data_IF_380942513425
#
_entry.id   IF_380942513425
#
_cell.length_a   1.000
_cell.length_b   1.000
_cell.length_c   1.000
_cell.angle_alpha   90.00
_cell.angle_beta   90.00
_cell.angle_gamma   90.00
#
_symmetry.space_group_name_H-M   'P 1'
#
loop_
_entity.id
_entity.type
_entity.pdbx_description
1 polymer ?
#
# COMPACT_ATOMS: atom_id res chain seq x y z
N UNK A 1 -3.02 9.16 -27.20
CA UNK A 1 -3.31 10.66 -27.02
C UNK A 1 -2.16 11.23 -25.90
N UNK A 2 -0.72 11.63 -26.43
CA UNK A 2 0.25 12.14 -25.60
C UNK A 2 -0.33 13.54 -25.11
N UNK A 3 0.06 13.46 -23.91
CA UNK A 3 -0.12 14.34 -22.88
C UNK A 3 0.85 15.71 -23.07
N UNK A 4 0.76 16.91 -23.25
CA UNK A 4 1.15 17.87 -23.31
C UNK A 4 2.64 18.47 -21.69
N UNK A 5 3.82 18.92 -22.28
CA UNK A 5 4.55 19.64 -21.54
C UNK A 5 4.20 20.75 -20.30
N UNK A 6 4.15 20.44 -19.12
CA UNK A 6 3.44 21.75 -18.22
C UNK A 6 2.85 20.55 -16.80
N UNK A 7 2.23 19.45 -16.79
CA UNK A 7 1.45 18.85 -15.80
C UNK A 7 2.26 18.11 -14.49
N UNK A 8 1.42 19.01 -13.54
CA UNK A 8 1.87 18.68 -11.75
C UNK A 8 2.35 17.68 -11.44
N UNK A 9 2.79 16.71 -12.41
CA UNK A 9 3.23 15.40 -12.09
C UNK A 9 4.64 15.02 -13.36
N UNK A 10 5.58 14.40 -13.03
CA UNK A 10 6.73 14.27 -13.45
C UNK A 10 7.18 12.98 -13.11
N UNK A 11 8.06 11.98 -13.94
CA UNK A 11 8.05 11.18 -14.26
C UNK A 11 9.03 10.23 -13.26
N UNK A 12 9.17 9.18 -12.51
CA UNK A 12 9.35 8.45 -11.17
C UNK A 12 10.95 8.66 -10.98
N UNK A 13 11.14 8.48 -10.15
CA UNK A 13 12.68 8.63 -9.48
C UNK A 13 12.79 6.61 -9.64
N UNK A 14 14.12 6.34 -9.26
CA UNK A 14 14.53 5.38 -9.84
C UNK A 14 13.87 4.20 -8.73
N UNK A 15 13.32 5.00 -7.32
CA UNK A 15 12.41 4.00 -6.49
C UNK A 15 10.85 3.84 -6.71
N UNK A 16 10.54 4.35 -8.03
CA UNK A 16 9.07 4.11 -8.60
C UNK A 16 8.19 5.63 -7.65
N UNK A 17 8.82 6.18 -7.14
CA UNK A 17 8.13 7.73 -6.49
C UNK A 17 7.75 9.23 -7.50
N UNK A 18 6.63 9.22 -7.12
CA UNK A 18 5.84 10.81 -7.73
C UNK A 18 6.39 11.93 -7.06
N UNK A 19 7.02 12.98 -7.52
CA UNK A 19 7.34 14.20 -6.72
C UNK A 19 6.79 14.83 -7.08
N UNK A 20 5.20 15.67 -6.20
CA UNK A 20 4.54 16.71 -6.25
C UNK A 20 5.06 18.15 -6.31
N UNK A 21 4.79 19.12 -7.38
CA UNK A 21 4.83 20.71 -6.81
C UNK A 21 4.24 20.79 -6.03
N UNK A 22 5.36 21.36 -5.06
CA UNK A 22 4.74 21.68 -3.22
C UNK A 22 4.92 21.01 -2.75
N UNK A 23 5.77 19.72 -2.78
CA UNK A 23 6.41 18.61 -1.91
C UNK A 23 7.91 19.29 -1.24
N UNK A 24 8.03 19.17 0.14
CA UNK A 24 8.71 19.22 1.04
C UNK A 24 9.93 18.53 0.37
N UNK A 25 11.32 18.57 0.24
CA UNK A 25 12.30 17.60 -0.04
C UNK A 25 13.31 17.91 0.65
N UNK A 26 14.20 16.56 0.48
CA UNK A 26 15.46 16.82 1.30
C UNK A 26 16.87 16.31 0.46
N UNK A 27 17.48 16.80 0.24
CA UNK A 27 18.98 16.23 -0.54
C UNK A 27 19.87 15.39 -0.21
N UNK A 28 19.47 13.64 -0.63
CA UNK A 28 20.13 12.43 -0.08
C UNK A 28 22.08 13.18 -0.21
N UNK A 29 22.66 13.30 0.89
CA UNK A 29 23.70 12.92 1.32
C UNK A 29 23.87 14.52 1.92
N UNK A 30 23.56 15.81 1.36
CA UNK A 30 23.97 17.31 1.80
C UNK A 30 22.98 17.42 3.31
N UNK A 31 21.74 16.79 3.06
CA UNK A 31 20.50 17.20 4.65
C UNK A 31 19.61 18.55 4.33
N UNK A 32 20.08 19.19 2.88
CA UNK A 32 19.47 20.30 2.69
C UNK A 32 18.15 20.09 1.97
N UNK A 33 17.24 20.50 2.85
CA UNK A 33 15.38 20.97 2.72
C UNK A 33 14.80 21.93 2.06
N UNK A 34 14.23 21.64 1.12
CA UNK A 34 13.54 22.69 0.27
C UNK A 34 12.25 21.98 -0.41
N UNK A 35 11.46 23.10 -1.11
CA UNK A 35 10.09 23.25 -1.59
C UNK A 35 10.40 22.79 -3.04
N UNK A 36 9.70 21.52 -3.76
CA UNK A 36 9.93 21.65 -5.46
C UNK A 36 8.68 22.73 -5.87
N UNK A 37 9.01 23.10 -6.48
CA UNK A 37 8.69 23.85 -7.41
C UNK A 37 8.46 23.58 -9.05
N UNK A 38 9.13 23.12 -9.65
CA UNK A 38 8.49 22.02 -11.23
C UNK A 38 9.27 21.26 -10.98
N UNK A 39 8.96 20.11 -12.02
CA UNK A 39 9.71 19.15 -12.16
C UNK A 39 9.28 19.10 -14.35
N UNK A 40 10.36 18.56 -14.35
CA UNK A 40 10.67 18.15 -16.15
C UNK A 40 10.72 17.07 -16.64
N UNK A 41 10.46 16.34 -17.61
CA UNK A 41 10.12 14.98 -18.10
C UNK A 41 11.36 14.22 -18.31
N UNK A 42 12.31 15.39 -18.65
CA UNK A 42 13.34 15.06 -19.10
C UNK A 42 14.67 15.74 -18.45
N UNK A 43 14.70 16.27 -17.71
CA UNK A 43 16.00 17.04 -16.81
C UNK A 43 15.86 16.92 -14.89
N UNK A 44 14.64 16.65 -14.32
CA UNK A 44 14.48 16.59 -13.45
C UNK A 44 13.84 17.56 -12.81
N UNK A 45 13.68 17.34 -11.33
CA UNK A 45 13.43 18.31 -10.48
C UNK A 45 14.05 19.82 -9.81
N UNK A 46 13.10 20.75 -10.31
CA UNK A 46 13.44 22.36 -9.40
C UNK A 46 13.18 21.83 -8.14
N UNK A 47 14.25 22.69 -7.18
CA UNK A 47 13.59 22.43 -5.87
C UNK A 47 14.36 24.21 -5.52
N UNK A 48 13.44 24.62 -4.64
CA UNK A 48 13.69 26.06 -4.28
C UNK A 48 13.72 25.55 -2.57
N UNK A 49 15.32 25.61 -2.08
CA UNK A 49 16.10 25.54 -0.86
C UNK A 49 15.50 26.33 0.31
N UNK A 50 15.67 25.79 1.35
CA UNK A 50 15.06 26.99 2.83
C UNK A 50 15.83 28.31 2.49
N UNK A 51 17.53 28.05 2.26
CA UNK A 51 18.67 29.10 1.91
C UNK A 51 18.38 29.96 1.30
N UNK A 52 17.27 29.72 0.20
CA UNK A 52 16.69 30.85 -0.46
C UNK A 52 17.35 30.43 -2.18
N UNK A 53 17.94 29.61 -2.09
CA UNK A 53 18.41 28.94 -3.23
C UNK A 53 17.94 27.81 -4.09
N UNK A 54 17.89 28.24 -5.77
CA UNK A 54 17.16 27.73 -6.05
C UNK A 54 18.13 26.16 -6.82
N UNK A 55 17.96 24.84 -7.11
CA UNK A 55 18.33 23.96 -8.00
C UNK A 55 18.23 23.06 -8.34
N UNK A 56 18.26 22.40 -9.60
CA UNK A 56 17.95 21.41 -10.47
C UNK A 56 18.34 20.49 -9.96
N UNK A 57 17.23 19.09 -9.48
CA UNK A 57 17.92 17.87 -9.45
C UNK A 57 17.49 16.66 -9.50
N UNK A 58 18.15 15.97 -10.16
CA UNK A 58 17.93 14.48 -10.70
C UNK A 58 16.82 13.70 -9.13
N UNK A 59 15.81 13.12 -9.91
CA UNK A 59 14.46 13.06 -8.90
C UNK A 59 15.15 12.09 -7.29
N UNK A 60 16.22 11.19 -8.03
CA UNK A 60 16.88 10.10 -7.36
C UNK A 60 17.43 10.26 -6.23
N UNK A 61 18.23 11.91 -6.16
CA UNK A 61 18.54 12.70 -5.21
C UNK A 61 17.93 13.19 -3.97
N UNK A 62 16.47 13.18 -4.24
CA UNK A 62 15.69 13.56 -3.41
C UNK A 62 14.69 12.63 -2.50
N UNK A 63 14.66 13.38 -1.18
CA UNK A 63 14.11 12.56 0.08
C UNK A 63 12.46 13.25 0.20
N UNK A 64 11.58 12.89 0.68
CA UNK A 64 10.82 13.68 1.45
C UNK A 64 10.86 14.02 3.03
N UNK A 65 10.92 15.81 3.08
CA UNK A 65 11.71 16.32 4.66
C UNK A 65 9.96 16.38 4.97
N UNK A 66 9.58 16.07 6.31
CA UNK A 66 8.75 17.17 7.37
C UNK A 66 8.13 18.24 7.07
N UNK A 67 6.92 18.68 7.11
CA UNK A 67 6.89 20.35 6.95
C UNK A 67 7.23 20.94 8.32
N UNK A 68 7.83 22.15 7.77
CA UNK A 68 8.28 23.01 8.76
C UNK A 68 7.24 23.82 9.75
N UNK A 69 6.21 23.85 9.59
CA UNK A 69 5.15 24.74 10.61
C UNK A 69 5.27 24.51 11.94
N UNK A 70 5.68 25.43 13.13
CA UNK A 70 5.23 25.03 14.37
C UNK A 70 3.84 24.84 14.95
N UNK A 71 3.69 23.50 15.75
CA UNK A 71 2.59 23.34 16.31
C UNK A 71 2.25 24.24 17.58
N UNK A 72 0.56 24.66 17.48
CA UNK A 72 0.43 25.52 19.02
C UNK A 72 0.25 24.84 19.32
N UNK A 73 0.33 25.37 21.06
CA UNK A 73 0.04 24.55 22.41
C UNK A 73 -1.37 24.33 22.04
N UNK A 74 -1.72 23.26 23.10
CA UNK A 74 -3.33 22.53 23.08
C UNK A 74 -4.01 22.79 24.46
N UNK A 75 -5.20 23.31 24.59
CA UNK A 75 -5.77 23.92 25.64
C UNK A 75 -7.22 22.59 25.97
N UNK A 76 -7.01 21.43 26.83
CA UNK A 76 -8.07 20.53 27.01
C UNK A 76 -9.38 21.03 27.23
N UNK A 77 -10.60 20.79 26.71
CA UNK A 77 -11.48 20.39 27.42
C UNK A 77 -11.83 18.89 27.09
N UNK A 78 -13.19 18.50 27.65
CA UNK A 78 -13.69 16.81 27.57
C UNK A 78 -14.20 16.90 26.49
N UNK A 79 -14.40 15.48 25.81
CA UNK A 79 -14.91 14.97 24.45
C UNK A 79 -16.36 15.24 23.87
N UNK A 80 -16.95 15.54 23.56
CA UNK A 80 -18.40 15.42 22.58
C UNK A 80 -18.22 15.05 21.51
N UNK A 81 -19.00 14.19 20.49
CA UNK A 81 -18.49 13.13 19.00
C UNK A 81 -18.57 14.59 18.17
N UNK A 82 -17.17 14.58 17.31
CA UNK A 82 -16.63 15.50 16.93
C UNK A 82 -17.40 15.66 15.53
N UNK A 83 -18.44 16.33 15.29
CA UNK A 83 -19.47 16.91 14.25
C UNK A 83 -18.56 17.70 13.28
N UNK A 84 -17.26 17.82 13.57
CA UNK A 84 -16.08 17.79 11.98
C UNK A 84 -15.43 16.87 11.31
N UNK A 85 -15.48 15.42 12.17
CA UNK A 85 -14.72 14.15 11.30
C UNK A 85 -14.86 14.58 9.71
N UNK A 86 -14.48 14.54 9.09
CA UNK A 86 -14.57 14.27 7.61
C UNK A 86 -14.69 13.10 7.15
N UNK A 87 -16.12 12.85 6.45
CA UNK A 87 -16.56 11.46 6.10
C UNK A 87 -15.30 11.06 4.86
N UNK A 88 -14.89 9.66 4.79
CA UNK A 88 -14.07 9.16 4.26
C UNK A 88 -13.79 9.50 2.49
N UNK A 89 -13.01 10.46 2.02
CA UNK A 89 -13.12 10.89 0.69
C UNK A 89 -13.35 12.18 0.00
N UNK A 90 -13.76 12.80 1.11
CA UNK A 90 -13.88 14.19 1.32
C UNK A 90 -12.72 15.07 0.37
N UNK A 91 -13.12 16.00 -0.53
CA UNK A 91 -11.90 16.56 -1.13
C UNK A 91 -11.93 18.36 -0.30
N UNK A 92 -13.34 18.99 -0.50
CA UNK A 92 -13.94 19.46 0.44
C UNK A 92 -14.58 20.00 1.33
N UNK A 93 -14.51 21.02 1.81
CA UNK A 93 -15.28 21.34 3.32
C UNK A 93 -16.49 23.13 2.83
N UNK A 94 -17.49 22.66 3.71
CA UNK A 94 -18.23 23.72 3.19
C UNK A 94 -18.90 24.05 4.93
N UNK A 95 -19.06 25.34 4.78
CA UNK A 95 -19.82 25.83 6.72
C UNK A 95 -20.62 27.38 6.40
N UNK A 96 -21.47 26.86 6.79
CA UNK A 96 -22.00 28.90 7.32
C UNK A 96 -20.95 28.79 7.74
N UNK A 97 -20.99 30.78 8.24
CA UNK A 97 -20.37 31.53 8.93
C UNK A 97 -20.98 31.18 10.53
N UNK A 98 -19.55 30.43 11.21
CA UNK A 98 -20.08 30.12 12.83
C UNK A 98 -21.10 28.72 13.26
N UNK A 99 -20.88 27.61 11.61
CA UNK A 99 -21.33 26.70 12.00
C UNK A 99 -20.42 25.50 11.31
N UNK A 100 -19.50 24.84 11.99
CA UNK A 100 -18.76 24.23 10.93
C UNK A 100 -19.67 22.55 10.96
N UNK A 101 -19.69 22.12 10.03
CA UNK A 101 -20.10 20.02 9.16
C UNK A 101 -21.39 20.49 8.50
N UNK A 102 -21.53 21.73 7.61
CA UNK A 102 -22.56 21.46 7.04
C UNK A 102 -22.72 20.49 5.87
N UNK A 103 -21.54 20.90 5.02
CA UNK A 103 -21.29 19.49 3.52
C UNK A 103 -20.11 18.86 3.13
N UNK A 104 -19.51 18.50 2.30
CA UNK A 104 -18.37 17.78 2.37
C UNK A 104 -18.86 17.49 0.40
N UNK A 105 -17.74 18.07 0.13
CA UNK A 105 -17.77 17.56 -2.22
C UNK A 105 -16.42 16.57 -1.85
N UNK A 106 -16.65 15.56 -3.19
CA UNK A 106 -15.82 15.10 -3.60
C UNK A 106 -15.59 15.40 -5.55
N UNK A 107 -14.90 15.29 -5.32
CA UNK A 107 -14.16 15.90 -6.93
C UNK A 107 -13.26 14.74 -7.43
N UNK A 108 -13.41 14.19 -8.97
CA UNK A 108 -13.01 13.29 -9.49
C UNK A 108 -11.41 13.96 -10.54
N UNK A 109 -10.84 12.67 -10.61
CA UNK A 109 -9.60 12.96 -10.87
C UNK A 109 -9.07 14.01 -12.18
N UNK A 110 -10.34 15.07 -12.53
CA UNK A 110 -10.49 16.22 -13.72
C UNK A 110 -10.45 17.57 -12.80
N UNK A 111 -11.27 17.65 -11.42
CA UNK A 111 -11.59 18.52 -10.94
C UNK A 111 -13.19 18.53 -10.75
N UNK A 112 -13.70 17.79 -11.51
CA UNK A 112 -15.01 17.76 -11.53
C UNK A 112 -15.85 17.48 -10.57
N UNK A 113 -16.84 17.84 -10.31
CA UNK A 113 -17.85 17.46 -8.57
C UNK A 113 -18.27 15.68 -9.20
N UNK A 114 -17.77 15.13 -8.06
CA UNK A 114 -18.26 13.39 -8.08
C UNK A 114 -19.23 13.47 -7.61
N UNK A 115 -19.68 13.69 -6.31
CA UNK A 115 -20.58 13.95 -5.12
C UNK A 115 -20.79 14.73 -3.97
N UNK A 116 -21.35 14.37 -3.29
CA UNK A 116 -21.44 15.78 -2.09
C UNK A 116 -22.55 14.75 -1.16
N UNK A 117 -22.01 15.00 0.52
CA UNK A 117 -22.50 14.45 2.02
C UNK A 117 -22.82 15.96 2.23
N UNK A 118 -24.91 15.89 2.56
CA UNK A 118 -24.51 16.30 3.81
C UNK A 118 -25.36 16.24 4.95
N UNK A 119 -25.02 16.74 6.41
CA UNK A 119 -25.33 15.92 7.40
C UNK A 119 -26.66 16.96 7.48
N UNK A 120 -27.44 16.43 7.86
CA UNK A 120 -29.20 16.89 8.26
C UNK A 120 -29.04 17.44 9.89
N UNK A 121 -28.59 18.72 10.10
CA UNK A 121 -28.28 18.29 12.17
C UNK A 121 -29.66 18.69 12.77
N UNK A 122 -31.25 18.45 12.10
CA UNK A 122 -32.17 18.44 12.65
C UNK A 122 -32.92 17.40 13.02
N UNK A 123 -32.20 16.57 12.56
CA UNK A 123 -32.92 15.35 12.42
C UNK A 123 -31.62 14.21 12.77
N UNK A 124 -31.32 13.60 13.59
CA UNK A 124 -30.25 12.70 13.72
C UNK A 124 -30.85 11.10 13.67
N UNK A 125 -31.56 11.15 13.07
CA UNK A 125 -32.02 9.81 12.25
C UNK A 125 -31.91 9.60 10.67
N UNK A 126 -31.95 11.05 10.25
CA UNK A 126 -31.46 10.92 8.65
C UNK A 126 -30.32 10.12 8.35
N UNK A 127 -30.49 9.22 7.74
CA UNK A 127 -29.48 8.74 6.35
C UNK A 127 -28.66 10.27 5.65
N UNK A 128 -27.61 9.70 5.68
CA UNK A 128 -26.25 10.61 4.49
C UNK A 128 -26.89 10.95 3.66
N UNK A 129 -27.90 11.90 3.14
CA UNK A 129 -28.01 12.00 1.61
C UNK A 129 -26.83 12.09 0.72
N UNK A 130 -26.39 11.20 0.44
CA UNK A 130 -25.98 11.32 -1.18
C UNK A 130 -26.38 11.37 -2.19
N UNK A 131 -26.00 12.71 -2.52
CA UNK A 131 -26.16 12.68 -4.13
C UNK A 131 -25.33 12.85 -5.30
N UNK A 132 -25.25 12.31 -6.12
CA UNK A 132 -24.30 12.10 -7.35
C UNK A 132 -25.09 13.34 -8.12
N UNK A 133 -24.11 14.58 -8.42
CA UNK A 133 -24.80 15.35 -9.06
C UNK A 133 -23.15 15.79 -10.28
N UNK A 134 -22.82 15.14 -11.13
CA UNK A 134 -22.11 15.72 -12.33
C UNK A 134 -22.37 16.32 -12.61
N UNK A 135 -21.68 17.53 -12.39
CA UNK A 135 -21.61 19.09 -13.12
C UNK A 135 -22.80 20.00 -13.72
N UNK A 136 -23.70 19.65 -12.39
CA UNK A 136 -24.93 20.71 -12.49
C UNK A 136 -24.62 22.64 -12.22
N UNK A 137 -25.08 22.72 -12.88
CA UNK A 137 -24.67 24.41 -12.71
C UNK A 137 -25.64 24.83 -11.78
N UNK A 138 -26.66 24.56 -11.27
CA UNK A 138 -27.74 24.72 -10.53
C UNK A 138 -26.85 24.45 -8.79
N UNK A 139 -26.43 23.19 -8.88
CA UNK A 139 -25.36 23.17 -7.53
C UNK A 139 -24.83 24.67 -6.87
N UNK A 140 -23.97 25.10 -7.78
CA UNK A 140 -23.28 26.54 -7.34
C UNK A 140 -24.21 27.48 -6.94
N UNK A 141 -25.20 27.82 -7.69
CA UNK A 141 -26.52 28.31 -6.99
C UNK A 141 -27.13 28.09 -5.87
N UNK A 142 -27.07 26.47 -5.78
CA UNK A 142 -27.16 26.21 -4.59
C UNK A 142 -26.34 26.92 -3.46
N UNK A 143 -25.40 26.48 -3.13
CA UNK A 143 -24.26 26.73 -2.35
C UNK A 143 -24.25 28.44 -2.03
N UNK A 144 -24.46 28.70 -2.86
CA UNK A 144 -23.95 30.05 -2.92
C UNK A 144 -25.30 30.95 -2.29
N UNK A 145 -26.56 30.46 -2.75
CA UNK A 145 -27.88 30.63 -1.89
C UNK A 145 -27.96 30.35 -0.64
N UNK A 146 -27.12 29.37 -0.02
CA UNK A 146 -27.10 28.78 1.45
C UNK A 146 -26.24 29.80 1.88
N UNK A 147 -25.28 30.21 1.77
CA UNK A 147 -24.11 31.15 2.44
C UNK A 147 -22.93 30.33 2.64
N UNK A 148 -22.88 29.15 2.10
CA UNK A 148 -21.65 28.60 2.05
C UNK A 148 -20.32 28.43 1.31
N UNK A 149 -19.68 28.93 2.34
CA UNK A 149 -17.45 28.91 1.86
C UNK A 149 -16.69 27.90 1.84
N UNK A 150 -16.49 27.61 0.91
CA UNK A 150 -14.96 26.49 1.02
C UNK A 150 -14.50 26.96 1.63
N UNK A 151 -13.71 25.50 2.62
CA UNK A 151 -12.55 26.27 3.45
C UNK A 151 -11.80 25.00 3.57
N UNK A 152 -10.59 25.06 4.14
CA UNK A 152 -9.46 23.75 4.34
C UNK A 152 -10.08 23.16 5.14
N UNK A 153 -9.63 21.26 5.02
CA UNK A 153 -10.14 20.24 6.00
C UNK A 153 -9.83 20.51 7.01
N UNK A 154 -10.54 20.07 7.67
CA UNK A 154 -10.06 20.60 9.35
C UNK A 154 -9.13 19.79 9.66
N UNK A 155 -7.60 19.79 10.49
CA UNK A 155 -6.30 19.65 10.66
C UNK A 155 -6.60 18.60 11.58
N UNK A 156 -6.74 17.32 11.76
CA UNK A 156 -6.83 15.99 12.79
C UNK A 156 -5.05 16.19 13.70
N UNK A 157 -4.93 16.38 14.71
CA UNK A 157 -4.02 16.29 15.65
C UNK A 157 -3.97 15.19 15.91
N UNK A 158 -2.62 14.79 15.43
CA UNK A 158 -2.24 13.23 16.11
C UNK A 158 -1.52 13.33 17.31
N UNK A 159 -2.14 12.48 17.98
CA UNK A 159 -2.02 12.09 19.55
C UNK A 159 -0.53 11.46 19.65
N UNK A 160 0.39 12.22 20.56
CA UNK A 160 2.03 11.79 20.73
C UNK A 160 1.71 10.68 21.07
N UNK A 161 2.75 9.61 20.57
CA UNK A 161 3.25 8.99 20.83
C UNK A 161 3.89 8.51 22.54
N UNK A 162 3.57 7.58 23.19
CA UNK A 162 4.19 7.20 24.35
C UNK A 162 5.90 7.60 24.10
N UNK A 163 6.58 7.65 24.96
CA UNK A 163 8.19 7.40 24.55
C UNK A 163 8.40 5.97 25.10
N UNK A 164 9.51 5.35 24.79
CA UNK A 164 10.08 4.53 24.21
C UNK A 164 10.89 3.81 25.96
N UNK A 165 10.70 2.42 26.68
CA UNK A 165 10.81 2.15 28.29
C UNK A 165 12.55 1.34 27.18
N UNK A 166 13.10 1.43 28.42
CA UNK A 166 14.53 0.48 28.60
C UNK A 166 15.39 0.07 27.10
N UNK A 167 16.15 0.59 26.97
CA UNK A 167 17.25 -0.10 26.00
C UNK A 167 17.62 -2.06 26.32
N UNK A 168 17.29 -2.97 25.57
CA UNK A 168 17.56 -4.31 25.58
C UNK A 168 19.32 -4.57 25.34
N UNK A 169 20.11 -5.78 25.51
CA UNK A 169 21.27 -5.64 24.93
C UNK A 169 21.48 -5.62 23.55
N UNK A 170 22.98 -4.92 23.49
CA UNK A 170 22.98 -4.16 21.97
C UNK A 170 23.69 -5.27 20.71
N UNK A 171 23.61 -6.55 21.03
CA UNK A 171 24.81 -7.71 20.00
C UNK A 171 23.07 -8.62 19.23
N UNK A 172 22.51 -7.88 19.61
CA UNK A 172 21.07 -8.80 18.06
C UNK A 172 21.35 -8.51 16.68
N UNK A 173 21.38 -9.20 15.68
CA UNK A 173 21.56 -8.17 14.41
C UNK A 173 20.62 -7.59 13.95
N UNK A 174 20.21 -6.62 13.97
CA UNK A 174 20.06 -5.80 12.96
C UNK A 174 19.26 -5.90 11.54
N UNK A 175 19.54 -7.30 11.46
CA UNK A 175 19.69 -8.02 10.36
C UNK A 175 19.03 -9.09 9.91
N UNK A 176 17.86 -9.68 9.08
CA UNK A 176 17.48 -11.25 8.51
C UNK A 176 18.34 -12.01 8.40
N UNK A 177 19.35 -11.94 8.04
CA UNK A 177 20.23 -13.26 7.76
C UNK A 177 20.94 -13.42 9.03
N UNK A 178 20.68 -12.85 10.11
CA UNK A 178 21.30 -13.08 10.76
C UNK A 178 20.22 -14.13 11.98
N UNK A 179 18.95 -14.18 11.64
CA UNK A 179 17.94 -14.14 12.42
C UNK A 179 17.14 -15.58 11.75
N UNK A 180 17.36 -16.01 10.32
CA UNK A 180 17.40 -17.19 9.47
C UNK A 180 18.06 -18.24 10.08
N UNK A 181 17.66 -19.59 10.55
CA UNK A 181 18.61 -20.41 10.65
C UNK A 181 18.03 -21.70 9.80
N UNK A 182 19.44 -23.14 9.78
CA UNK A 182 18.73 -23.90 9.32
C UNK A 182 19.27 -23.98 7.80
N UNK A 183 20.09 -22.71 7.27
CA UNK A 183 19.95 -22.80 6.03
C UNK A 183 21.66 -23.72 5.79
N UNK A 184 21.47 -24.42 5.05
CA UNK A 184 22.44 -25.06 4.07
C UNK A 184 22.52 -24.82 2.85
N UNK A 185 23.93 -24.02 2.55
CA UNK A 185 24.62 -23.26 1.14
C UNK A 185 24.46 -24.33 -0.08
N UNK A 186 24.75 -25.55 0.11
CA UNK A 186 24.46 -26.49 -0.97
C UNK A 186 22.98 -27.27 -1.11
N UNK A 187 22.09 -27.11 -0.25
CA UNK A 187 21.07 -27.61 -1.16
C UNK A 187 20.19 -26.38 -1.80
N UNK A 188 19.16 -26.74 -2.65
CA UNK A 188 18.29 -25.33 -3.46
C UNK A 188 18.26 -24.44 -2.65
N UNK A 189 16.98 -24.99 -1.73
CA UNK A 189 16.66 -23.94 -0.72
C UNK A 189 17.43 -23.00 0.28
N UNK A 190 18.50 -23.19 0.30
CA UNK A 190 19.85 -22.86 1.06
C UNK A 190 20.21 -21.57 -0.05
N UNK A 191 20.62 -21.83 -1.12
CA UNK A 191 21.04 -21.20 -2.03
C UNK A 191 19.98 -20.23 -2.94
N UNK A 192 18.48 -20.23 -3.10
CA UNK A 192 17.75 -19.13 -2.74
C UNK A 192 17.94 -18.23 -1.70
N UNK A 193 17.30 -18.62 -0.30
CA UNK A 193 17.42 -17.87 0.73
C UNK A 193 18.76 -16.65 1.08
N UNK A 194 19.80 -17.86 0.49
CA UNK A 194 21.13 -16.76 0.72
C UNK A 194 21.40 -15.62 -0.31
N UNK A 195 20.58 -15.58 -1.70
CA UNK A 195 20.23 -14.50 -2.57
C UNK A 195 19.24 -13.62 -2.09
N UNK A 196 18.32 -13.95 -1.61
CA UNK A 196 17.15 -13.38 -1.15
C UNK A 196 16.96 -12.21 -0.07
N UNK A 197 17.94 -13.49 1.21
CA UNK A 197 17.98 -12.66 2.32
C UNK A 197 19.08 -11.33 2.31
N UNK A 198 20.29 -11.03 1.88
CA UNK A 198 20.85 -9.86 1.67
C UNK A 198 20.60 -8.43 0.96
N UNK A 199 19.65 -9.09 -0.03
CA UNK A 199 18.69 -8.05 -0.76
C UNK A 199 17.83 -7.28 0.45
N UNK A 200 16.74 -8.04 0.86
CA UNK A 200 16.02 -7.42 2.22
C UNK A 200 16.90 -7.02 3.09
N UNK A 201 17.92 -7.03 3.34
CA UNK A 201 18.38 -6.45 4.36
C UNK A 201 19.33 -5.14 3.87
N UNK A 202 19.74 -4.68 2.44
CA UNK A 202 19.45 -3.26 1.83
C UNK A 202 18.61 -2.57 1.79
N UNK A 203 17.38 -2.92 2.02
CA UNK A 203 15.95 -2.65 1.91
C UNK A 203 15.66 -1.82 3.25
N UNK A 204 15.50 -2.73 4.49
CA UNK A 204 15.12 -2.03 5.83
C UNK A 204 15.90 -3.53 6.58
N UNK A 205 15.67 -2.67 7.99
CA UNK A 205 16.39 -3.17 9.49
C UNK A 205 14.88 -4.21 9.74
N UNK A 206 15.66 -5.39 10.90
CA UNK A 206 14.73 -6.26 11.82
C UNK A 206 14.22 -5.25 13.02
N UNK A 207 13.46 -5.56 13.86
CA UNK A 207 13.53 -5.07 15.00
C UNK A 207 14.66 -5.76 15.65
N UNK A 208 14.46 -4.88 16.97
CA UNK A 208 15.45 -5.82 18.03
C UNK A 208 14.44 -6.54 18.66
N UNK A 209 15.11 -8.04 19.09
CA UNK A 209 14.51 -8.67 19.74
C UNK A 209 14.05 -9.69 19.09
N UNK A 210 13.73 -10.12 17.58
CA UNK A 210 13.23 -10.74 16.89
C UNK A 210 13.62 -11.95 17.39
N UNK A 211 12.86 -13.39 17.40
CA UNK A 211 12.91 -14.62 17.58
C UNK A 211 13.74 -15.11 16.33
N UNK A 212 14.70 -16.23 15.95
CA UNK A 212 15.15 -16.69 15.46
C UNK A 212 13.71 -17.85 14.47
N UNK A 213 13.56 -18.08 13.48
CA UNK A 213 13.02 -18.63 12.42
C UNK A 213 14.18 -19.79 11.77
N UNK A 214 13.38 -20.56 11.63
CA UNK A 214 14.07 -21.92 10.65
C UNK A 214 13.57 -22.54 9.59
N UNK A 215 14.65 -22.15 8.57
CA UNK A 215 14.08 -22.48 7.43
C UNK A 215 14.18 -24.15 7.07
N UNK A 216 13.09 -24.79 6.32
CA UNK A 216 12.95 -26.02 5.96
C UNK A 216 12.64 -26.48 4.57
N UNK A 217 12.24 -27.24 4.35
CA UNK A 217 11.76 -27.76 2.85
C UNK A 217 10.02 -27.89 2.88
N UNK A 218 9.21 -27.29 1.92
CA UNK A 218 8.04 -27.26 1.97
C UNK A 218 7.58 -28.91 0.75
N UNK A 219 7.18 -30.04 1.57
CA UNK A 219 6.83 -31.39 1.07
C UNK A 219 5.57 -31.15 0.29
N UNK A 220 4.68 -30.48 0.93
CA UNK A 220 3.11 -30.94 0.51
C UNK A 220 3.43 -30.23 -1.09
N UNK A 221 2.83 -30.98 -1.89
CA UNK A 221 2.38 -30.82 -3.42
C UNK A 221 1.58 -29.60 -3.73
N UNK A 222 2.11 -29.25 -4.60
CA UNK A 222 1.30 -27.64 -5.08
C UNK A 222 1.27 -26.36 -4.09
N UNK A 223 1.98 -27.24 -2.84
CA UNK A 223 2.47 -25.50 -2.34
C UNK A 223 4.04 -24.93 -2.48
N UNK A 224 3.71 -23.49 -2.52
CA UNK A 224 5.34 -23.08 -3.03
C UNK A 224 5.98 -22.55 -1.87
N UNK A 225 5.39 -22.37 -0.84
CA UNK A 225 5.87 -22.07 0.88
C UNK A 225 4.87 -22.20 1.87
N UNK A 226 4.96 -21.96 3.45
CA UNK A 226 4.17 -21.94 4.11
C UNK A 226 5.01 -21.10 5.16
N UNK A 227 4.19 -20.04 6.11
CA UNK A 227 4.92 -19.89 7.83
C UNK A 227 4.43 -20.26 8.83
N UNK A 228 4.80 -21.01 9.60
CA UNK A 228 3.90 -21.51 10.98
C UNK A 228 4.20 -21.36 12.10
N UNK A 229 4.81 -19.63 12.33
CA UNK A 229 4.78 -19.41 13.43
C UNK A 229 6.37 -19.24 13.83
N UNK A 230 6.80 -20.78 13.38
CA UNK A 230 8.61 -20.51 14.35
C UNK A 230 8.92 -21.29 12.57
N UNK A 231 8.81 -21.65 11.63
CA UNK A 231 9.64 -22.03 10.35
C UNK A 231 9.01 -21.42 9.31
N UNK A 232 9.76 -21.00 8.35
CA UNK A 232 9.89 -21.01 6.49
C UNK A 232 9.94 -22.36 6.41
N UNK A 233 8.98 -22.97 5.67
CA UNK A 233 8.62 -24.00 4.63
C UNK A 233 8.63 -23.22 3.29
N UNK A 234 9.75 -23.63 2.58
CA UNK A 234 9.71 -22.95 0.90
C UNK A 234 9.95 -24.27 -0.08
N UNK A 235 9.29 -24.31 -1.14
CA UNK A 235 9.84 -25.17 -2.36
C UNK A 235 10.82 -24.61 -3.13
N UNK A 236 11.43 -25.00 -2.67
CA UNK A 236 13.05 -24.88 -3.86
C UNK A 236 12.56 -24.79 -5.76
N UNK A 237 11.50 -25.83 -5.82
CA UNK A 237 10.95 -26.24 -7.09
C UNK A 237 9.54 -25.42 -7.25
N UNK A 238 9.68 -24.70 -6.49
CA UNK A 238 8.53 -23.10 -6.50
C UNK A 238 8.32 -22.84 -7.99
N UNK A 239 7.32 -21.99 -8.35
CA UNK A 239 7.03 -21.42 -9.72
C UNK A 239 8.01 -20.18 -9.41
N UNK A 240 7.56 -19.58 -8.64
CA UNK A 240 8.58 -17.98 -7.99
C UNK A 240 9.18 -18.19 -6.71
N UNK A 241 9.96 -18.49 -6.53
CA UNK A 241 10.63 -19.32 -5.06
C UNK A 241 11.36 -17.93 -4.36
N UNK A 242 12.19 -17.22 -5.25
CA UNK A 242 12.76 -16.02 -4.99
C UNK A 242 11.26 -15.04 -3.82
N UNK A 243 10.33 -14.73 -4.99
CA UNK A 243 9.67 -14.17 -4.22
C UNK A 243 8.75 -14.33 -2.92
N UNK A 244 8.49 -16.23 -2.65
CA UNK A 244 7.94 -16.63 -1.88
C UNK A 244 9.03 -16.61 -0.83
N UNK A 245 10.48 -16.50 -0.83
CA UNK A 245 11.40 -16.21 0.38
C UNK A 245 10.50 -14.77 1.11
N UNK A 246 10.51 -14.03 0.16
CA UNK A 246 10.00 -12.91 0.95
C UNK A 246 8.28 -12.26 1.07
N UNK A 247 7.98 -13.06 0.54
CA UNK A 247 6.37 -13.60 1.15
C UNK A 247 6.41 -14.26 2.25
N UNK A 248 6.63 -15.17 2.83
CA UNK A 248 6.99 -15.80 3.89
C UNK A 248 7.01 -15.38 5.02
N UNK A 249 8.66 -14.44 4.59
CA UNK A 249 9.72 -13.43 5.83
C UNK A 249 8.39 -12.39 5.89
N UNK A 250 7.29 -12.32 5.21
CA UNK A 250 6.52 -11.11 5.34
C UNK A 250 5.55 -11.24 6.64
N UNK A 251 5.35 -12.55 6.25
CA UNK A 251 4.22 -13.42 7.32
C UNK A 251 4.51 -13.42 8.78
N UNK A 252 6.04 -13.63 8.65
CA UNK A 252 7.31 -13.88 9.59
C UNK A 252 7.17 -12.51 10.67
N UNK A 253 7.22 -10.98 9.26
CA UNK A 253 7.69 -9.80 10.61
C UNK A 253 6.18 -9.44 10.45
N UNK A 254 4.86 -9.78 10.10
CA UNK A 254 3.51 -9.32 10.23
C UNK A 254 3.43 -9.96 11.92
N UNK A 255 3.00 -11.44 11.58
CA UNK A 255 2.82 -12.23 13.11
C UNK A 255 3.76 -11.44 14.25
N UNK A 256 5.03 -11.16 14.20
CA UNK A 256 6.13 -10.58 14.87
C UNK A 256 6.19 -9.08 15.64
N UNK A 257 6.08 -8.28 14.39
CA UNK A 257 6.43 -6.85 15.08
C UNK A 257 4.98 -6.58 15.58
N UNK A 258 3.72 -6.97 15.72
CA UNK A 258 2.38 -6.94 16.47
C UNK A 258 2.39 -6.60 17.86
N UNK A 259 3.91 -6.42 18.29
CA UNK A 259 3.89 -5.98 20.17
C UNK A 259 3.56 -7.47 20.88
N UNK A 260 3.87 -8.86 20.31
CA UNK A 260 4.37 -10.64 20.94
C UNK A 260 3.22 -10.27 21.81
N UNK A 261 1.93 -10.23 20.80
CA UNK A 261 0.13 -10.70 21.09
C UNK A 261 0.11 -11.97 20.42
N UNK A 262 0.94 -12.18 19.37
CA UNK A 262 0.47 -13.78 18.99
C UNK A 262 -0.23 -13.95 17.70
N UNK A 263 -0.50 -12.47 17.31
CA UNK A 263 -1.77 -12.21 16.47
C UNK A 263 -1.06 -11.44 15.34
N UNK A 264 -1.41 -11.58 13.78
CA UNK A 264 -1.02 -10.47 12.49
C UNK A 264 -1.37 -9.04 12.98
N UNK A 265 -0.79 -8.06 12.83
CA UNK A 265 -0.56 -6.73 12.39
C UNK A 265 -1.52 -6.28 11.38
N UNK A 266 -1.56 -7.02 10.16
CA UNK A 266 -2.60 -6.90 9.39
C UNK A 266 -3.95 -7.09 9.64
N UNK A 267 -4.24 -7.77 10.68
CA UNK A 267 -5.63 -8.23 10.95
C UNK A 267 -5.84 -7.49 12.08
N UNK A 268 -5.21 -6.47 12.80
CA UNK A 268 -5.25 -5.81 13.85
C UNK A 268 -5.55 -4.67 13.32
N UNK A 269 -4.19 -3.53 12.70
CA UNK A 269 -3.92 -2.34 12.95
C UNK A 269 -4.56 -1.62 11.47
N UNK A 270 -5.64 -2.25 10.83
CA UNK A 270 -6.23 -1.65 9.72
C UNK A 270 -7.42 -0.75 9.57
N UNK A 271 -7.88 -0.96 11.00
CA UNK A 271 -9.30 -0.19 10.86
C UNK A 271 -8.54 1.39 11.06
N UNK A 272 -9.71 2.26 10.83
CA UNK A 272 -9.44 3.80 10.96
C UNK A 272 -8.38 4.32 11.61
N UNK A 273 -7.38 4.61 11.51
CA UNK A 273 -6.26 5.30 12.79
C UNK A 273 -4.84 3.73 12.91
N UNK A 274 -5.15 2.77 12.42
CA UNK A 274 -4.09 1.87 12.82
C UNK A 274 -2.75 2.12 11.58
N UNK A 275 -1.66 1.37 11.80
CA UNK A 275 -0.83 1.92 10.92
C UNK A 275 -0.75 1.51 10.06
N UNK A 276 -1.18 0.14 9.72
CA UNK A 276 -1.84 -0.36 8.09
C UNK A 276 -3.20 -0.06 7.69
N UNK A 277 -3.47 1.17 8.03
CA UNK A 277 -5.00 1.63 7.39
C UNK A 277 -4.67 1.39 5.89
N UNK A 278 -4.12 2.90 5.99
CA UNK A 278 -3.74 3.50 4.46
C UNK A 278 -3.25 2.54 3.35
N UNK A 279 -1.82 1.49 3.48
CA UNK A 279 -1.95 0.30 2.94
C UNK A 279 -3.30 -0.50 2.51
N UNK A 280 -4.11 -0.53 3.61
CA UNK A 280 -5.20 -1.53 3.09
C UNK A 280 -6.23 -1.06 2.06
N UNK A 281 -6.75 0.17 2.26
CA UNK A 281 -7.57 1.19 1.63
C UNK A 281 -6.93 1.15 0.33
N UNK A 282 -5.40 1.01 -0.34
CA UNK A 282 -4.65 1.43 -1.46
C UNK A 282 -4.57 -0.48 -1.82
N UNK A 283 -4.50 -1.31 -0.99
CA UNK A 283 -4.67 -2.59 -1.84
C UNK A 283 -5.76 -2.85 -1.87
N UNK A 284 -6.78 -2.76 -0.65
CA UNK A 284 -8.09 -3.13 -0.82
C UNK A 284 -8.79 -2.48 -2.17
N UNK A 285 -8.73 -1.49 -2.24
CA UNK A 285 -9.49 -1.05 -3.69
C UNK A 285 -8.48 -0.84 -4.82
N UNK A 286 -7.62 -1.38 -5.20
CA UNK A 286 -7.02 -2.09 -6.14
C UNK A 286 -7.69 -2.78 -6.94
N UNK A 287 -6.83 -2.29 -8.73
CA UNK A 287 -8.23 -2.54 -9.31
C UNK A 287 -7.83 -4.53 -9.42
N UNK A 288 -6.90 -5.14 -9.36
CA UNK A 288 -6.84 -7.11 -8.88
C UNK A 288 -8.02 -7.23 -7.67
N UNK A 289 -7.67 -6.12 -6.64
CA UNK A 289 -8.31 -6.93 -4.88
C UNK A 289 -9.91 -6.78 -6.03
N UNK A 290 -10.36 -5.87 -6.49
CA UNK A 290 -11.93 -5.54 -7.20
C UNK A 290 -12.03 -6.37 -8.06
N UNK A 291 -11.11 -6.94 -8.81
CA UNK A 291 -11.20 -8.02 -9.83
C UNK A 291 -11.58 -9.71 -9.36
N UNK A 292 -10.81 -9.56 -8.10
CA UNK A 292 -10.74 -11.16 -7.47
C UNK A 292 -12.20 -11.25 -6.59
N UNK A 293 -12.99 -9.99 -6.17
CA UNK A 293 -13.87 -9.57 -5.24
C UNK A 293 -15.02 -9.66 -6.38
N UNK A 294 -15.20 -9.20 -7.73
CA UNK A 294 -15.98 -9.58 -9.06
C UNK A 294 -16.30 -11.28 -8.88
N UNK A 295 -15.23 -11.66 -8.82
CA UNK A 295 -15.34 -13.66 -8.91
C UNK A 295 -15.37 -13.80 -8.14
N UNK A 296 -15.18 -13.24 -6.91
CA UNK A 296 -15.74 -13.68 -5.26
C UNK A 296 -17.77 -13.88 -5.53
N UNK A 297 -18.51 -12.78 -6.21
CA UNK A 297 -19.49 -12.47 -6.21
C UNK A 297 -20.46 -13.68 -7.08
N UNK A 298 -19.33 -13.95 -7.74
CA UNK A 298 -19.98 -15.08 -9.15
C UNK A 298 -20.97 -16.24 -7.86
N UNK A 299 -22.11 -16.70 -8.59
CA UNK A 299 -23.14 -17.71 -7.80
C UNK A 299 -22.26 -18.82 -8.32
N UNK A 300 -22.17 -19.76 -6.52
CA UNK A 300 -21.28 -21.19 -6.76
C UNK A 300 -21.79 -22.04 -8.11
N UNK A 301 -20.95 -22.77 -8.65
CA UNK A 301 -20.87 -23.37 -9.84
C UNK A 301 -21.05 -22.53 -10.99
N UNK A 302 -21.87 -21.41 -10.90
CA UNK A 302 -22.09 -21.31 -12.35
C UNK A 302 -19.99 -20.44 -12.95
N UNK A 303 -20.43 -21.38 -14.61
CA UNK A 303 -19.03 -21.65 -15.11
C UNK A 303 -18.90 -20.10 -15.91
N UNK A 304 -17.61 -19.86 -15.26
CA UNK A 304 -16.97 -18.66 -16.39
C UNK A 304 -16.30 -19.20 -17.22
N UNK A 305 -16.94 -18.49 -18.78
CA UNK A 305 -15.89 -18.96 -19.89
C UNK A 305 -14.63 -18.86 -20.15
N UNK A 306 -13.64 -19.59 -20.08
CA UNK A 306 -12.43 -19.26 -20.96
C UNK A 306 -12.45 -19.65 -21.94
N UNK A 307 -12.60 -18.19 -23.33
CA UNK A 307 -12.50 -18.10 -24.38
C UNK A 307 -10.77 -18.34 -24.80
N UNK A 308 -9.72 -19.33 -25.07
CA UNK A 308 -8.49 -19.25 -25.37
C UNK A 308 -7.70 -20.60 -25.63
N UNK A 309 -8.42 -21.73 -26.02
CA UNK A 309 -7.53 -22.86 -26.16
C UNK A 309 -7.99 -23.34 -27.44
N UNK A 310 -7.15 -23.30 -28.18
CA UNK A 310 -7.44 -24.06 -29.54
C UNK A 310 -8.32 -25.76 -29.58
N UNK A 311 -8.18 -26.47 -28.50
CA UNK A 311 -8.61 -27.19 -28.17
C UNK A 311 -10.16 -27.23 -27.80
N UNK A 312 -10.85 -25.88 -27.31
CA UNK A 312 -12.30 -25.37 -26.80
C UNK A 312 -12.22 -24.96 -25.94
N UNK A 313 -13.59 -24.60 -26.00
CA UNK A 313 -14.19 -23.50 -24.23
C UNK A 313 -14.38 -24.43 -23.40
N UNK A 314 -13.83 -24.59 -22.01
CA UNK A 314 -14.07 -24.95 -20.84
C UNK A 314 -15.06 -24.08 -19.63
N UNK A 315 -15.70 -24.80 -19.76
CA UNK A 315 -16.45 -24.28 -18.09
C UNK A 315 -15.10 -24.09 -16.79
N UNK A 316 -15.20 -23.18 -16.06
CA UNK A 316 -14.64 -22.93 -14.69
C UNK A 316 -15.53 -22.56 -14.46
N UNK A 317 -14.94 -23.51 -12.65
CA UNK A 317 -15.39 -22.96 -11.34
C UNK A 317 -14.36 -21.66 -10.86
N UNK A 318 -15.35 -20.92 -9.98
CA UNK A 318 -14.91 -20.19 -8.89
C UNK A 318 -14.70 -20.91 -8.04
N UNK A 319 -13.31 -21.00 -7.13
CA UNK A 319 -12.64 -21.02 -6.06
C UNK A 319 -12.85 -20.40 -5.09
N UNK A 320 -13.92 -19.84 -4.54
CA UNK A 320 -14.17 -18.72 -3.21
C UNK A 320 -13.45 -18.76 -2.07
N UNK A 321 -13.15 -19.93 -1.75
CA UNK A 321 -12.38 -20.35 -0.41
C UNK A 321 -11.04 -19.79 -0.67
N UNK A 322 -10.47 -20.23 -1.79
CA UNK A 322 -8.91 -19.21 -2.27
C UNK A 322 -9.05 -17.75 -2.43
N UNK A 323 -10.01 -17.21 -2.88
CA UNK A 323 -10.36 -16.33 -3.23
C UNK A 323 -10.27 -15.55 -2.15
N UNK A 324 -11.16 -15.86 -1.19
CA UNK A 324 -11.39 -15.47 0.27
C UNK A 324 -9.90 -15.46 1.41
N UNK A 325 -9.04 -16.78 0.84
CA UNK A 325 -7.82 -16.99 1.43
C UNK A 325 -6.85 -15.91 0.65
N UNK A 326 -6.52 -15.68 -0.75
CA UNK A 326 -5.84 -14.15 -1.62
C UNK A 326 -6.21 -13.05 -0.98
N UNK A 327 -7.49 -12.91 -0.86
CA UNK A 327 -8.03 -11.33 -0.65
C UNK A 327 -7.98 -11.08 1.23
N UNK A 328 -7.67 -12.14 2.13
CA UNK A 328 -7.27 -11.98 3.76
C UNK A 328 -5.94 -10.79 3.35
N UNK A 329 -6.45 -10.30 4.80
CA UNK A 329 -5.02 -8.89 4.79
C UNK A 329 -4.15 -9.57 4.88
N UNK A 330 -3.53 -10.78 5.63
CA UNK A 330 -2.40 -11.30 5.64
C UNK A 330 -1.88 -11.22 4.47
N UNK A 331 -2.36 -12.06 3.40
CA UNK A 331 -2.16 -12.56 2.25
C UNK A 331 -1.86 -10.74 1.09
N UNK A 332 -2.89 -10.13 1.40
CA UNK A 332 -2.24 -9.27 0.99
C UNK A 332 -1.72 -8.42 0.78
N UNK A 333 -0.86 -8.33 2.45
CA UNK A 333 0.34 -7.77 3.23
C UNK A 333 1.71 -8.20 3.00
N UNK A 334 1.80 -9.82 2.74
CA UNK A 334 3.03 -10.56 2.19
C UNK A 334 3.03 -10.38 0.64
N UNK A 335 2.15 -10.64 -0.27
CA UNK A 335 2.50 -10.30 -2.18
C UNK A 335 2.99 -8.76 -2.30
N UNK A 336 2.40 -8.27 -1.34
CA UNK A 336 2.49 -6.53 -1.80
C UNK A 336 4.11 -6.12 -1.17
N UNK A 337 4.62 -6.56 -0.01
CA UNK A 337 5.61 -6.77 0.37
C UNK A 337 6.22 -7.36 -0.73
N UNK A 338 6.84 -8.69 -1.16
CA UNK A 338 7.35 -9.36 -1.92
C UNK A 338 7.83 -8.71 -3.37
N UNK A 339 6.41 -7.99 -3.79
CA UNK A 339 6.50 -7.26 -5.03
C UNK A 339 7.27 -6.06 -5.03
N UNK A 340 6.91 -5.19 -3.69
CA UNK A 340 8.04 -4.32 -3.25
C UNK A 340 9.14 -4.52 -3.07
N UNK A 341 9.94 -5.43 -2.28
CA UNK A 341 11.65 -5.79 -2.63
C UNK A 341 11.82 -6.17 -3.95
N UNK A 342 11.28 -6.72 -4.74
CA UNK A 342 11.39 -7.09 -6.22
C UNK A 342 11.76 -5.97 -6.82
N UNK A 343 10.90 -5.14 -6.80
CA UNK A 343 10.92 -3.70 -7.75
C UNK A 343 11.99 -2.47 -6.69
N UNK A 344 12.29 -2.98 -5.33
CA UNK A 344 13.72 -2.15 -4.34
C UNK A 344 14.68 -2.52 -4.61
N UNK A 345 14.39 -3.46 -4.74
CA UNK A 345 16.27 -3.91 -4.83
C UNK A 345 16.65 -4.42 -6.60
N UNK A 346 15.48 -4.27 -7.34
CA UNK A 346 15.87 -4.80 -8.60
C UNK A 346 16.32 -5.73 -9.09
N UNK A 347 16.66 -6.89 -8.14
CA UNK A 347 17.33 -7.94 -8.19
C UNK A 347 16.86 -8.65 -9.86
N UNK A 348 17.76 -9.20 -10.36
CA UNK A 348 16.74 -10.00 -11.59
C UNK A 348 16.17 -11.10 -11.45
N UNK A 349 16.72 -12.38 -10.91
CA UNK A 349 15.71 -13.03 -10.19
C UNK A 349 14.50 -13.06 -9.63
N UNK A 350 14.33 -11.79 -8.78
CA UNK A 350 13.09 -11.80 -8.01
C UNK A 350 12.07 -10.96 -9.36
N UNK A 351 12.63 -9.68 -10.26
CA UNK A 351 12.21 -9.98 -11.38
C UNK A 351 11.23 -10.34 -12.31
N UNK A 352 12.43 -11.50 -12.07
CA UNK A 352 11.76 -12.58 -12.88
C UNK A 352 10.72 -13.95 -12.82
N UNK A 353 10.92 -13.45 -11.25
CA UNK A 353 9.75 -14.40 -10.89
C UNK A 353 8.48 -13.24 -10.70
N UNK A 354 8.65 -12.38 -10.72
CA UNK A 354 7.21 -11.62 -10.40
C UNK A 354 6.40 -11.19 -11.95
N UNK A 355 7.64 -10.99 -12.81
CA UNK A 355 6.84 -10.75 -14.50
C UNK A 355 6.59 -12.19 -14.75
N UNK A 356 6.94 -13.49 -14.34
CA UNK A 356 6.11 -14.44 -14.85
C UNK A 356 5.01 -14.66 -13.67
N UNK A 357 5.06 -14.14 -12.41
CA UNK A 357 3.57 -14.58 -11.79
C UNK A 357 2.61 -12.91 -12.38
N UNK A 358 3.35 -12.13 -12.84
CA UNK A 358 2.23 -11.22 -13.91
C UNK A 358 1.76 -11.58 -14.88
N UNK A 359 2.18 -12.10 -15.60
CA UNK A 359 2.45 -12.61 -17.26
C UNK A 359 1.99 -13.67 -17.24
N UNK A 360 2.03 -14.57 -16.42
CA UNK A 360 1.13 -16.03 -16.71
C UNK A 360 -0.38 -15.39 -16.86
N UNK A 361 -0.59 -14.40 -16.00
CA UNK A 361 -1.84 -13.54 -16.05
C UNK A 361 -2.36 -12.78 -16.90
N UNK A 362 -1.19 -11.73 -17.82
CA UNK A 362 -1.44 -11.00 -18.65
C UNK A 362 -2.87 -9.73 -18.00
N UNK A 363 -3.25 -8.99 -19.02
CA UNK A 363 -3.97 -7.86 -18.88
C UNK A 363 -5.00 -8.38 -18.05
N UNK A 364 -5.25 -9.35 -18.08
CA UNK A 364 -6.45 -10.39 -17.56
C UNK A 364 -6.45 -10.98 -16.14
N UNK A 365 -7.41 -10.31 -15.24
CA UNK A 365 -7.00 -11.15 -13.75
C UNK A 365 -7.02 -12.70 -13.48
N UNK A 366 -7.81 -13.07 -14.46
CA UNK A 366 -8.34 -14.81 -14.70
C UNK A 366 -6.98 -15.07 -16.07
N UNK A 367 -6.22 -16.17 -15.00
CA UNK A 367 -5.73 -17.38 -16.03
C UNK A 367 -5.09 -18.25 -15.32
N UNK A 368 -6.33 -19.49 -15.52
CA UNK A 368 -6.89 -20.59 -14.77
C UNK A 368 -5.47 -21.30 -15.13
N UNK A 369 -4.58 -21.73 -14.29
CA UNK A 369 -3.97 -22.86 -14.11
C UNK A 369 -5.57 -23.86 -13.89
N UNK A 370 -5.73 -24.66 -14.44
CA UNK A 370 -6.60 -25.97 -13.94
C UNK A 370 -5.64 -27.35 -13.34
N UNK A 371 -6.61 -27.38 -12.44
CA UNK A 371 -6.40 -28.32 -11.89
C UNK A 371 -7.26 -29.74 -12.50
N UNK A 372 -6.60 -30.78 -12.01
CA UNK A 372 -7.68 -31.95 -13.11
C UNK A 372 -8.97 -32.12 -12.93
N UNK A 373 -9.40 -31.30 -11.69
CA UNK A 373 -11.07 -31.74 -12.03
C UNK A 373 -12.14 -30.33 -12.35
N UNK A 374 -11.13 -29.50 -13.15
CA UNK A 374 -11.87 -28.01 -13.42
C UNK A 374 -11.96 -26.95 -12.78
N UNK A 375 -11.26 -27.19 -11.43
CA UNK A 375 -11.46 -26.01 -10.31
C UNK A 375 -10.35 -25.06 -11.12
N UNK A 376 -10.45 -23.46 -10.75
CA UNK A 376 -9.72 -22.28 -11.06
C UNK A 376 -9.09 -22.32 -9.94
N UNK A 377 -7.51 -22.55 -9.56
CA UNK A 377 -6.81 -22.61 -8.37
C UNK A 377 -5.32 -21.46 -8.76
N UNK A 378 -5.59 -20.81 -9.90
CA UNK A 378 -4.60 -19.68 -9.53
C UNK A 378 -5.23 -18.46 -10.52
N UNK A 379 -5.21 -17.28 -10.00
CA UNK A 379 -5.90 -16.33 -9.64
C UNK A 379 -4.54 -15.45 -9.58
N UNK A 380 -5.15 -14.20 -10.60
CA UNK A 380 -3.71 -12.80 -10.45
C UNK A 380 -3.29 -12.51 -9.27
N UNK A 381 -1.88 -12.55 -8.10
CA UNK A 381 -1.69 -12.80 -7.64
C UNK A 381 -0.74 -11.48 -7.10
N UNK A 382 -0.69 -10.74 -7.76
CA UNK A 382 0.23 -9.93 -8.23
C UNK A 382 -0.09 -8.55 -9.02
N UNK A 383 0.35 -7.47 -9.03
CA UNK A 383 -0.68 -6.15 -9.10
C UNK A 383 0.08 -5.53 -10.02
N UNK A 384 -1.04 -5.19 -11.56
CA UNK A 384 0.52 -4.67 -12.37
C UNK A 384 0.92 -3.35 -12.21
N UNK A 385 2.07 -2.75 -12.73
CA UNK A 385 2.78 -1.94 -12.08
C UNK A 385 2.00 0.01 -11.85
N UNK A 386 1.12 0.03 -12.74
CA UNK A 386 -0.15 1.34 -12.05
C UNK A 386 -0.89 0.79 -11.05
N UNK A 387 -1.34 0.60 -10.97
CA UNK A 387 -2.23 -0.58 -9.77
C UNK A 387 -1.29 -0.69 -8.50
N UNK A 388 -0.19 -1.48 -8.88
CA UNK A 388 0.96 -1.68 -7.20
C UNK A 388 1.13 0.23 -6.86
N UNK A 389 1.68 1.01 -7.74
CA UNK A 389 2.08 2.44 -7.21
C UNK A 389 2.19 2.50 -5.81
N UNK A 390 0.64 3.05 -5.44
CA UNK A 390 -0.06 4.15 -4.19
C UNK A 390 0.34 2.61 -3.17
N UNK A 391 0.16 1.07 -3.18
CA UNK A 391 0.84 0.06 -2.19
C UNK A 391 1.95 -0.13 -1.99
N UNK A 392 2.92 0.37 -3.15
CA UNK A 392 4.16 0.27 -2.55
C UNK A 392 4.76 1.86 -1.54
N UNK A 393 3.93 2.67 -2.06
CA UNK A 393 4.20 3.87 -1.46
C UNK A 393 3.83 3.42 -0.09
N UNK A 394 2.78 3.24 0.40
CA UNK A 394 2.14 3.12 1.52
C UNK A 394 2.70 2.01 2.43
N UNK A 395 3.30 0.95 1.96
CA UNK A 395 4.21 -0.10 2.55
C UNK A 395 5.29 0.99 2.88
N UNK A 396 5.90 1.68 2.17
CA UNK A 396 7.52 2.18 2.28
C UNK A 396 7.06 2.98 3.37
N UNK A 397 6.12 3.85 3.53
CA UNK A 397 5.43 5.00 4.89
C UNK A 397 5.50 3.86 5.91
N UNK A 398 4.84 2.75 5.61
CA UNK A 398 4.46 1.86 7.04
C UNK A 398 5.72 1.69 7.07
N UNK A 399 7.07 1.27 6.98
CA UNK A 399 8.30 0.84 7.16
C UNK A 399 9.36 2.05 7.88
N UNK A 400 8.78 2.87 7.35
CA UNK A 400 9.55 4.37 7.90
C UNK A 400 8.77 4.66 9.54
N UNK A 401 7.63 4.86 9.19
CA UNK A 401 7.13 4.50 10.69
C UNK A 401 7.16 3.46 11.63
N UNK A 402 7.80 2.83 11.31
CA UNK A 402 8.39 1.57 12.18
C UNK A 402 9.94 2.30 12.13
N UNK A 403 10.63 2.56 11.57
CA UNK A 403 12.07 3.15 11.91
C UNK A 403 12.71 2.22 11.42
N UNK A 404 12.20 0.92 10.43
CA UNK A 404 12.74 0.04 9.66
C UNK A 404 13.42 0.07 8.51
N UNK A 405 12.96 1.01 8.02
CA UNK A 405 13.39 1.71 6.38
C UNK A 405 14.76 1.92 6.26
N UNK A 406 15.97 1.47 5.82
CA UNK A 406 17.41 1.56 5.80
C UNK A 406 17.39 3.22 4.71
#
# INVERSE_FOLDING_TARGET
>A
MGREAGGTWQPRDWRGRWIKIGDRVRLVGAGRAGTVKSADKQRGVTVQWDDGGTTHVAPHRLLRAPSSEPAAPASRQPEEPDPAATPHGADAYFTRTGQPGDAWVRYDETGDLDGWIRLDRDDPSTTVRYREVFNDPAWRSQVDAMGLREAPPPTTAVPASPLPRRRPRTDQPDRIVGLVTGIHPTQPIGQIVQHVLPLIDTVHKMPPGMPEITLAEETRPGYQGSYTGRRLLLNPHGEYPHLTVAHELMHYLDHRIGYGKGEFLSDRDIAPGGILHSWWVAAGNSRMAQALRDLRNLPDGMPFVRRQSPTGDYALTVDHDYIDYILSHREMLARSYAQWIALRTQDPKMLADLDRAIDRYGDHPIVAGTNIDGLVTSYNQFWDLPDFTQIADELEDFFIALGLLR
#
